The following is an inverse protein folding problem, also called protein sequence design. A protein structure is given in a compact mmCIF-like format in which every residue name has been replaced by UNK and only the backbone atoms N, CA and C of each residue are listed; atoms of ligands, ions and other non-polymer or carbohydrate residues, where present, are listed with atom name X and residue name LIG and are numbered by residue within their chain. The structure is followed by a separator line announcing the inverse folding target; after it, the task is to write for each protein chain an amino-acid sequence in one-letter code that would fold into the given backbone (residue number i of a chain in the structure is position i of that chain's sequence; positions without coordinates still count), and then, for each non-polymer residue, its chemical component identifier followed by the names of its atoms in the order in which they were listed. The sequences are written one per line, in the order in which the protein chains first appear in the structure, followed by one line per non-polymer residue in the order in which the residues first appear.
data_IF_444187730419
#
_entry.id   IF_444187730419
#
_cell.length_a   1.000
_cell.length_b   1.000
_cell.length_c   1.000
_cell.angle_alpha   90.00
_cell.angle_beta   90.00
_cell.angle_gamma   90.00
#
_symmetry.space_group_name_H-M   'P 1'
#
loop_
_entity.id
_entity.type
_entity.pdbx_description
1 polymer ?
#
# COMPACT_ATOMS: atom_id res chain seq x y z
N UNK A 1 -14.22 36.27 -4.67
CA UNK A 1 -13.62 34.97 -4.06
C UNK A 1 -12.48 34.19 -4.42
N UNK A 2 -11.58 34.78 -5.08
CA UNK A 2 -10.53 34.13 -5.62
C UNK A 2 -9.85 32.76 -4.99
N UNK A 3 -9.92 31.63 -6.04
CA UNK A 3 -9.17 30.57 -5.15
C UNK A 3 -7.67 30.71 -4.71
N UNK A 4 -7.46 30.70 -3.30
CA UNK A 4 -6.22 30.93 -3.10
C UNK A 4 -4.76 29.86 -4.13
N UNK A 5 -4.23 29.95 -4.77
CA UNK A 5 -2.96 29.58 -5.51
C UNK A 5 -3.09 28.06 -4.06
N UNK A 6 -3.24 27.07 -4.48
CA UNK A 6 -2.75 25.50 -3.25
C UNK A 6 -0.95 26.12 -3.51
N UNK A 7 -1.08 25.74 -1.99
CA UNK A 7 0.86 25.97 -1.88
C UNK A 7 1.01 25.04 -2.34
N UNK A 8 2.77 25.53 -2.68
CA UNK A 8 3.57 24.76 -3.73
C UNK A 8 3.67 23.04 -3.98
N UNK A 9 3.37 22.59 -2.55
CA UNK A 9 3.79 21.65 -2.15
C UNK A 9 2.48 20.89 -2.43
N UNK A 10 1.21 21.18 -2.22
CA UNK A 10 0.05 20.40 -2.97
C UNK A 10 -0.16 20.66 -4.33
N UNK A 11 0.61 20.51 -5.19
CA UNK A 11 0.63 20.38 -6.49
C UNK A 11 0.57 19.00 -7.40
N UNK A 12 0.29 18.49 -8.18
CA UNK A 12 0.13 17.11 -8.61
C UNK A 12 1.62 17.17 -9.11
N UNK A 13 2.27 17.97 -9.98
CA UNK A 13 3.87 17.66 -10.63
C UNK A 13 4.35 17.39 -8.49
N UNK A 14 4.15 17.47 -8.17
CA UNK A 14 4.94 17.17 -6.12
C UNK A 14 4.01 16.15 -5.34
N UNK A 15 3.10 15.53 -6.10
CA UNK A 15 2.56 14.51 -5.05
C UNK A 15 3.24 13.30 -4.69
N UNK A 16 3.15 13.35 -3.38
CA UNK A 16 3.59 12.14 -2.78
C UNK A 16 2.61 10.35 -2.94
N UNK A 17 3.18 9.25 -2.35
CA UNK A 17 2.36 8.25 -2.58
C UNK A 17 1.44 8.17 -1.22
N UNK A 18 0.40 8.14 -1.97
CA UNK A 18 -0.96 8.17 -0.84
C UNK A 18 -0.85 6.94 0.03
N UNK A 19 -1.58 6.83 1.65
CA UNK A 19 -1.55 5.93 2.23
C UNK A 19 -2.29 4.80 2.15
N UNK A 20 -3.78 4.58 1.25
CA UNK A 20 -3.93 3.83 0.78
C UNK A 20 -3.09 3.14 0.05
N UNK A 21 -2.52 3.53 -1.08
CA UNK A 21 -1.26 2.97 -1.99
C UNK A 21 0.07 1.84 -0.85
N UNK A 22 0.53 2.69 -0.44
CA UNK A 22 1.08 2.32 0.77
C UNK A 22 0.76 0.93 1.93
N UNK A 23 -0.69 0.97 2.16
CA UNK A 23 -1.35 -0.12 3.15
C UNK A 23 -1.10 -1.29 1.68
N UNK A 24 -1.59 -1.42 0.57
CA UNK A 24 -1.32 -2.03 0.07
C UNK A 24 -0.11 -2.77 -0.18
N UNK A 25 1.08 -1.68 -0.45
CA UNK A 25 2.03 -2.09 -0.55
C UNK A 25 2.82 -3.38 1.07
N UNK A 26 2.20 -2.83 1.56
CA UNK A 26 2.59 -3.74 3.24
C UNK A 26 1.76 -4.96 3.12
N UNK A 27 0.13 -4.73 2.56
CA UNK A 27 -0.19 -5.89 2.53
C UNK A 27 0.36 -7.08 1.42
N UNK A 28 0.70 -6.96 0.48
CA UNK A 28 1.10 -7.36 -0.57
C UNK A 28 3.01 -6.93 -1.14
N UNK A 29 3.53 -8.09 -0.96
CA UNK A 29 5.04 -7.67 -1.47
C UNK A 29 5.29 -7.35 -3.08
N UNK A 30 4.24 -8.28 -3.82
CA UNK A 30 4.19 -8.18 -4.92
C UNK A 30 4.13 -6.74 -5.62
N UNK A 31 2.92 -5.82 -5.27
CA UNK A 31 2.74 -4.46 -5.25
C UNK A 31 3.79 -3.61 -5.05
N UNK A 32 4.57 -3.78 -3.99
CA UNK A 32 5.71 -2.78 -3.66
C UNK A 32 6.80 -3.41 -4.84
N UNK A 33 7.23 -4.64 -5.48
CA UNK A 33 7.88 -4.89 -6.33
C UNK A 33 7.71 -4.75 -7.51
N UNK A 34 6.39 -4.10 -8.14
CA UNK A 34 5.70 -3.53 -9.22
C UNK A 34 6.06 -2.04 -9.04
N UNK A 35 6.10 -1.69 -7.94
CA UNK A 35 6.31 -0.41 -8.06
C UNK A 35 7.75 0.30 -7.59
N UNK A 36 8.62 -0.92 -7.84
CA UNK A 36 9.82 -0.47 -7.20
C UNK A 36 10.55 -0.77 -8.51
N UNK A 37 10.33 -1.49 -9.57
CA UNK A 37 10.38 -2.05 -10.75
C UNK A 37 10.03 -0.92 -11.71
N UNK A 38 9.06 -0.04 -11.37
CA UNK A 38 8.85 1.70 -12.40
C UNK A 38 9.87 2.35 -12.09
N UNK A 39 11.12 2.46 -11.28
CA UNK A 39 12.35 3.41 -11.36
C UNK A 39 13.32 2.86 -11.73
N UNK A 40 13.88 3.30 -12.45
CA UNK A 40 15.11 3.25 -13.07
C UNK A 40 16.47 3.32 -11.79
N UNK A 41 16.87 2.28 -11.22
CA UNK A 41 17.88 2.47 -10.82
C UNK A 41 19.11 3.72 -10.42
N UNK A 42 19.24 3.73 -11.68
CA UNK A 42 20.41 5.20 -11.71
C UNK A 42 20.13 6.92 -11.21
N UNK A 43 18.49 6.74 -11.43
CA UNK A 43 17.94 8.15 -11.40
C UNK A 43 17.61 8.26 -9.58
N UNK A 44 17.80 7.14 -9.19
CA UNK A 44 17.50 7.15 -8.00
C UNK A 44 18.54 7.00 -6.43
N UNK A 45 18.26 7.63 -5.53
CA UNK A 45 19.36 8.37 -4.69
C UNK A 45 19.54 6.53 -4.02
N UNK A 46 21.06 6.29 -4.04
CA UNK A 46 21.60 5.23 -3.38
C UNK A 46 21.58 4.07 -4.26
N UNK A 47 20.92 4.13 -5.54
CA UNK A 47 20.67 3.19 -6.41
C UNK A 47 19.96 2.18 -6.09
N UNK A 48 18.41 2.93 -5.42
CA UNK A 48 17.41 2.31 -5.49
C UNK A 48 18.16 0.60 -4.31
N UNK A 49 19.06 1.34 -3.32
CA UNK A 49 19.07 0.33 -2.30
C UNK A 49 18.31 0.28 -0.72
N UNK A 50 18.73 1.68 -0.25
CA UNK A 50 18.09 2.41 0.73
C UNK A 50 16.70 2.81 0.42
N UNK A 51 15.37 1.80 0.95
CA UNK A 51 14.05 2.24 0.44
C UNK A 51 13.17 2.23 1.66
N UNK A 52 12.53 3.21 2.46
CA UNK A 52 11.56 3.23 3.61
C UNK A 52 10.26 3.09 2.64
N UNK A 53 9.71 1.86 2.76
CA UNK A 53 8.45 1.35 3.01
C UNK A 53 7.11 1.99 3.02
N UNK A 54 6.96 2.81 4.56
CA UNK A 54 6.22 3.60 4.89
C UNK A 54 5.90 5.09 4.54
N UNK A 55 7.04 5.63 4.32
CA UNK A 55 7.18 6.67 3.95
C UNK A 55 7.26 6.62 2.21
N UNK A 56 7.11 5.93 1.68
CA UNK A 56 7.80 5.77 -0.18
C UNK A 56 9.16 7.07 0.32
N UNK A 57 10.11 6.78 0.51
CA UNK A 57 11.29 7.70 -0.18
C UNK A 57 12.49 6.85 -0.12
N UNK A 58 13.36 7.33 -0.45
CA UNK A 58 14.61 6.72 -1.24
C UNK A 58 15.52 7.28 -0.41
N UNK A 59 16.73 6.62 0.11
CA UNK A 59 17.69 7.58 0.93
C UNK A 59 19.40 7.49 -0.05
N UNK A 60 20.35 7.97 0.51
CA UNK A 60 21.81 7.86 -0.14
C UNK A 60 22.13 6.94 0.60
N UNK A 61 22.03 6.49 1.95
CA UNK A 61 23.17 5.87 2.60
C UNK A 61 22.06 4.64 3.82
N UNK A 62 22.48 3.79 4.24
CA UNK A 62 21.99 3.24 5.30
C UNK A 62 22.66 3.92 6.82
N UNK A 63 22.82 4.80 6.52
CA UNK A 63 22.68 5.60 8.35
C UNK A 63 21.55 7.02 7.97
N UNK A 64 21.39 7.54 6.69
CA UNK A 64 20.15 8.34 6.44
C UNK A 64 19.18 7.39 6.84
N UNK A 65 18.37 6.15 6.83
CA UNK A 65 17.64 5.29 6.60
C UNK A 65 17.19 4.84 7.89
N UNK A 66 18.59 4.81 8.53
CA UNK A 66 18.34 4.10 9.93
C UNK A 66 17.91 5.88 11.06
N UNK A 67 18.36 6.60 10.32
CA UNK A 67 18.26 7.82 11.60
C UNK A 67 16.64 8.75 10.98
N UNK A 68 16.64 8.36 9.79
CA UNK A 68 15.19 8.33 9.52
C UNK A 68 14.44 7.27 10.39
N UNK A 69 13.97 5.88 10.33
CA UNK A 69 13.59 5.33 11.01
C UNK A 69 13.36 5.89 12.82
N UNK A 70 14.06 6.68 13.35
CA UNK A 70 14.10 7.10 14.30
C UNK A 70 13.27 8.20 14.86
N UNK A 71 13.29 9.11 13.78
CA UNK A 71 12.34 10.47 13.46
C UNK A 71 10.81 10.73 14.14
N UNK A 72 10.76 11.21 14.14
CA UNK A 72 8.88 11.77 14.62
C UNK A 72 8.39 11.55 13.63
N UNK A 73 8.84 12.32 12.19
CA UNK A 73 7.91 12.05 10.93
C UNK A 73 7.82 11.07 10.68
N UNK A 74 8.82 9.59 10.53
CA UNK A 74 8.53 8.29 10.46
C UNK A 74 7.57 7.70 11.40
N UNK A 75 7.79 8.09 12.83
CA UNK A 75 7.43 7.34 13.80
C UNK A 75 5.48 8.21 13.71
N UNK A 76 5.24 9.00 13.34
CA UNK A 76 3.86 9.41 12.80
C UNK A 76 2.95 8.61 11.81
N UNK A 77 4.02 8.30 10.88
CA UNK A 77 3.40 8.16 9.12
C UNK A 77 3.29 6.39 9.92
N UNK A 78 3.99 5.61 10.92
CA UNK A 78 3.90 4.59 10.94
C UNK A 78 2.51 4.51 11.71
N UNK A 79 2.12 5.24 12.76
CA UNK A 79 0.83 5.35 13.56
C UNK A 79 -0.37 5.45 12.52
N UNK A 80 -0.06 6.57 11.73
CA UNK A 80 -1.48 6.45 10.57
C UNK A 80 -1.44 5.32 9.97
N UNK A 81 -0.26 4.56 9.40
CA UNK A 81 -0.64 3.20 8.99
C UNK A 81 -1.61 2.17 9.75
N UNK A 82 -1.36 2.34 10.64
CA UNK A 82 -2.29 1.17 11.98
C UNK A 82 -3.68 1.21 11.49
N UNK A 83 -4.12 2.48 11.63
CA UNK A 83 -5.54 3.19 11.11
C UNK A 83 -6.13 2.16 9.61
N UNK A 84 -6.72 1.62 9.22
CA UNK A 84 -7.74 1.31 7.83
C UNK A 84 -7.73 2.56 7.22
N UNK A 85 -6.83 2.04 6.11
CA UNK A 85 -6.52 3.76 5.05
C UNK A 85 -8.67 3.91 4.62
N UNK A 86 -8.36 4.99 5.05
CA UNK A 86 -9.97 5.88 4.06
C UNK A 86 -10.63 5.14 2.66
N UNK A 87 -11.46 4.70 2.43
CA UNK A 87 -11.17 4.42 0.87
C UNK A 87 -13.32 4.70 0.65
N UNK A 88 -13.14 4.87 -1.02
CA UNK A 88 -14.04 5.76 -1.48
C UNK A 88 -15.43 4.87 -1.26
N UNK A 89 -15.47 3.81 -0.90
CA UNK A 89 -16.62 2.67 -0.70
C UNK A 89 -17.08 3.14 1.06
N UNK A 90 -16.34 3.51 1.76
CA UNK A 90 -16.94 4.04 2.48
C UNK A 90 -17.12 5.18 2.87
N UNK A 91 -16.68 6.41 2.20
CA UNK A 91 -17.30 7.70 1.90
C UNK A 91 -18.65 7.39 1.34
N UNK A 92 -18.72 6.39 0.21
CA UNK A 92 -20.28 6.56 -0.09
C UNK A 92 -21.01 5.76 0.95
N UNK A 93 -20.89 4.86 1.30
CA UNK A 93 -21.28 4.03 2.93
C UNK A 93 -21.94 5.29 3.55
N UNK A 94 -20.96 6.54 3.76
CA UNK A 94 -21.67 6.98 4.81
C UNK A 94 -22.64 8.28 4.21
N UNK A 95 -22.85 8.15 3.12
CA UNK A 95 -24.10 8.84 2.38
C UNK A 95 -25.24 7.76 1.94
N UNK A 96 -24.51 6.52 2.89
CA UNK A 96 -25.99 5.60 2.16
C UNK A 96 -25.94 4.88 0.79
N UNK A 97 -25.06 5.21 0.00
CA UNK A 97 -24.80 4.74 -1.18
C UNK A 97 -23.90 3.18 -0.64
N UNK A 98 -24.39 2.27 -0.87
CA UNK A 98 -23.84 0.55 -0.92
C UNK A 98 -24.21 -0.16 -1.90
N UNK A 99 -23.14 -0.30 -2.51
CA UNK A 99 -22.85 -1.57 -3.74
C UNK A 99 -24.12 -2.86 -2.77
N UNK A 100 -25.09 -3.31 -3.34
CA UNK A 100 -25.88 -4.15 -2.81
C UNK A 100 -25.31 -5.38 -3.55
N UNK A 101 -24.36 -6.08 -4.23
CA UNK A 101 -23.98 -6.97 -4.68
C UNK A 101 -24.68 -8.58 -4.85
N UNK A 102 -25.78 -8.14 -4.41
CA UNK A 102 -26.97 -9.87 -3.81
C UNK A 102 -26.88 -10.41 -2.93
N UNK A 103 -27.16 -11.76 -2.84
CA UNK A 103 -26.61 -12.39 -1.92
C UNK A 103 -25.02 -12.53 -2.87
N UNK A 104 -24.19 -13.18 -1.90
CA UNK A 104 -22.87 -13.66 -2.66
C UNK A 104 -23.21 -14.95 -3.33
N UNK A 105 -23.48 -15.37 -4.18
CA UNK A 105 -23.55 -16.81 -4.30
C UNK A 105 -22.81 -17.79 -3.81
N UNK A 106 -23.25 -18.71 -2.77
CA UNK A 106 -22.08 -19.30 -2.16
C UNK A 106 -21.33 -20.55 -2.94
N UNK A 107 -21.28 -20.03 -4.22
CA UNK A 107 -20.45 -20.73 -5.15
C UNK A 107 -18.78 -20.02 -5.28
N UNK A 108 -18.84 -19.28 -4.74
CA UNK A 108 -17.67 -18.37 -4.59
C UNK A 108 -16.69 -19.32 -3.05
N UNK A 109 -17.59 -19.17 -2.04
CA UNK A 109 -17.11 -19.99 -1.03
C UNK A 109 -16.88 -21.48 -1.18
N UNK A 110 -17.59 -21.96 -1.88
CA UNK A 110 -17.27 -23.81 -2.72
C UNK A 110 -16.27 -23.92 -3.33
N UNK A 111 -15.46 -22.40 -4.31
CA UNK A 111 -14.20 -22.94 -5.03
C UNK A 111 -13.10 -22.78 -3.68
N UNK A 112 -13.55 -21.64 -3.20
CA UNK A 112 -12.45 -21.38 -1.70
C UNK A 112 -12.14 -22.87 -1.22
N UNK A 113 -13.03 -23.45 -0.54
CA UNK A 113 -13.55 -24.91 -0.34
C UNK A 113 -12.46 -26.09 -1.10
N UNK A 114 -12.85 -26.10 -2.50
CA UNK A 114 -12.50 -27.12 -3.05
C UNK A 114 -10.89 -26.55 -3.51
N UNK A 115 -10.57 -25.45 -3.30
CA UNK A 115 -9.01 -25.40 -3.54
C UNK A 115 -8.11 -25.86 -2.32
N UNK A 116 -8.61 -25.37 -1.31
CA UNK A 116 -8.16 -25.82 0.15
C UNK A 116 -8.05 -27.37 0.07
N UNK A 117 -8.58 -27.81 -0.87
CA UNK A 117 -9.27 -29.31 -0.66
C UNK A 117 -8.08 -30.41 -1.22
N UNK A 118 -7.72 -29.40 -2.49
CA UNK A 118 -7.07 -30.14 -3.58
C UNK A 118 -5.44 -29.58 -2.48
N UNK A 119 -5.07 -28.24 -2.26
CA UNK A 119 -3.65 -28.21 -1.73
C UNK A 119 -3.00 -29.17 -0.99
N UNK A 120 -4.43 -29.20 0.30
CA UNK A 120 -4.18 -30.73 1.12
C UNK A 120 -4.01 -31.59 0.69
N UNK A 121 -4.06 -32.97 -0.11
CA UNK A 121 -3.87 -33.39 -1.14
C UNK A 121 -2.69 -33.89 -1.57
N UNK A 122 -2.47 -32.54 -2.18
CA UNK A 122 -0.86 -32.76 -2.80
C UNK A 122 0.26 -32.86 -1.98
N UNK A 123 -0.21 -32.32 -0.59
CA UNK A 123 0.91 -32.76 0.96
C UNK A 123 0.84 -34.03 1.00
N UNK A 124 -0.17 -34.40 1.27
CA UNK A 124 -0.14 -36.16 1.19
C UNK A 124 0.61 -37.16 0.96
N UNK A 125 0.52 -36.75 -0.69
CA UNK A 125 1.17 -38.04 -1.72
C UNK A 125 2.71 -37.60 -2.05
N UNK A 126 3.31 -36.62 -0.67
CA UNK A 126 4.87 -36.61 -0.96
C UNK A 126 5.63 -37.53 0.09
N UNK A 127 4.95 -38.44 0.98
CA UNK A 127 6.02 -38.86 2.02
C UNK A 127 5.62 -40.19 2.15
#
# INVERSE_FOLDING_TARGET
MGIPQKSTRTKTRRRLRDLDQISEDIRSPKHLQQYINTKVAEDLPGLGQFYCIECAKWFADDHALISHKRGSTHKRRKKALKDEPYTQKEAEGAIGLRTDNGPRSLAQEKMEDVEMDIANAELTETV
#
